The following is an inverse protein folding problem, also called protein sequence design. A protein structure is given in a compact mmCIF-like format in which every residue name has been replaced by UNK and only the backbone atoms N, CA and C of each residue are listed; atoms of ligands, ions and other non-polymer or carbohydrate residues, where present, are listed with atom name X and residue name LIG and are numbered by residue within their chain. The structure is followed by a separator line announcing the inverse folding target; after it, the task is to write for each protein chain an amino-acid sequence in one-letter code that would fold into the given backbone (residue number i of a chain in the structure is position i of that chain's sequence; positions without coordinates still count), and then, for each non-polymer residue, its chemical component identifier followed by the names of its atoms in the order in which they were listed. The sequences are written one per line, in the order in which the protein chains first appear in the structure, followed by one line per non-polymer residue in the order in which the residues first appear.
data_IF_769634771517
#
_entry.id   IF_769634771517
#
_cell.length_a   1.000
_cell.length_b   1.000
_cell.length_c   1.000
_cell.angle_alpha   90.00
_cell.angle_beta   90.00
_cell.angle_gamma   90.00
#
_symmetry.space_group_name_H-M   'P 1'
#
loop_
_entity.id
_entity.type
_entity.pdbx_description
1 polymer ?
#
# COMPACT_ATOMS: atom_id res chain seq x y z
N UNK A 1 -13.44 15.47 -8.67
CA UNK A 1 -14.30 14.82 -7.63
C UNK A 1 -13.47 13.46 -7.24
N UNK A 2 -13.04 12.88 -6.26
CA UNK A 2 -12.57 11.93 -6.01
C UNK A 2 -13.79 11.24 -6.16
N UNK A 3 -13.58 9.94 -6.02
CA UNK A 3 -14.19 8.42 -6.17
C UNK A 3 -13.64 7.74 -5.04
N UNK A 4 -14.99 7.59 -3.84
CA UNK A 4 -14.42 7.00 -2.90
C UNK A 4 -14.74 5.38 -2.59
N UNK A 5 -15.46 5.35 -3.99
CA UNK A 5 -15.40 3.68 -4.16
C UNK A 5 -14.44 3.11 -5.22
N UNK A 6 -13.62 3.65 -5.43
CA UNK A 6 -12.42 3.45 -6.70
C UNK A 6 -11.61 2.24 -5.39
N UNK A 7 -11.54 1.30 -6.04
CA UNK A 7 -11.09 -0.04 -5.45
C UNK A 7 -9.91 0.47 -5.38
N UNK A 8 -8.67 1.15 -6.20
CA UNK A 8 -7.36 1.70 -5.65
C UNK A 8 -7.13 2.17 -4.22
N UNK A 9 -8.16 2.56 -3.45
CA UNK A 9 -8.06 2.94 -2.32
C UNK A 9 -8.36 1.95 -1.34
N UNK A 10 -7.50 1.70 -0.59
CA UNK A 10 -7.29 0.98 0.89
C UNK A 10 -7.19 1.24 2.00
N UNK A 11 -7.35 1.05 3.17
CA UNK A 11 -6.34 0.86 4.54
C UNK A 11 -4.72 0.73 4.29
N UNK A 12 -4.40 1.32 5.32
CA UNK A 12 -2.64 1.24 5.51
C UNK A 12 -2.20 -0.72 5.58
N UNK A 13 -3.25 -1.15 6.70
CA UNK A 13 -3.36 -2.80 6.78
C UNK A 13 -4.01 -3.72 6.27
N UNK A 14 -4.85 -3.40 4.59
CA UNK A 14 -5.21 -4.35 3.78
C UNK A 14 -4.33 -3.92 2.57
N UNK A 15 -3.40 -2.69 2.49
CA UNK A 15 -2.03 -2.97 1.69
C UNK A 15 -1.47 -3.68 2.06
N UNK A 16 -0.72 -3.41 3.19
CA UNK A 16 0.03 -3.79 3.75
C UNK A 16 0.29 -5.90 3.10
N UNK A 17 -0.98 -5.98 3.67
CA UNK A 17 -1.49 -7.42 3.58
C UNK A 17 -1.35 -7.71 1.78
N UNK A 18 -1.80 -7.22 1.07
CA UNK A 18 -2.18 -7.39 -0.37
C UNK A 18 -0.52 -7.62 -0.89
N UNK A 19 0.75 -6.53 -0.31
CA UNK A 19 1.55 -6.40 -0.71
C UNK A 19 3.01 -7.89 0.08
N UNK A 20 1.92 -8.34 0.83
CA UNK A 20 3.17 -9.38 1.84
C UNK A 20 3.75 -9.13 2.49
N UNK A 21 3.43 -7.59 3.18
CA UNK A 21 3.94 -6.73 4.44
C UNK A 21 3.78 -6.78 5.46
N UNK A 22 4.45 -6.72 6.42
CA UNK A 22 4.05 -6.10 8.05
C UNK A 22 2.79 -5.17 8.08
N UNK A 23 1.56 -5.27 8.80
CA UNK A 23 0.47 -4.56 9.14
C UNK A 23 0.96 -2.80 9.32
N UNK A 24 2.29 -3.28 10.03
CA UNK A 24 2.58 -1.04 9.77
C UNK A 24 3.32 -0.95 9.07
N UNK A 25 3.54 -1.64 7.91
CA UNK A 25 4.66 -1.34 7.11
C UNK A 25 4.00 0.18 6.36
N UNK A 26 3.15 0.49 5.91
CA UNK A 26 2.62 1.57 5.13
C UNK A 26 2.95 3.04 6.12
N UNK A 27 2.40 2.48 7.62
CA UNK A 27 2.82 3.92 8.66
C UNK A 27 3.43 3.91 8.78
N UNK A 28 5.05 2.77 8.59
CA UNK A 28 6.60 3.17 8.87
C UNK A 28 6.79 4.01 8.12
N UNK A 29 6.92 3.20 6.53
CA UNK A 29 7.12 4.41 5.45
C UNK A 29 6.62 5.41 5.64
N UNK A 30 5.37 5.98 6.02
CA UNK A 30 4.68 6.94 5.79
C UNK A 30 5.47 8.25 6.41
N UNK A 31 5.94 7.81 8.08
CA UNK A 31 6.54 8.18 8.65
C UNK A 31 8.45 8.43 8.01
N UNK A 32 9.08 7.74 7.78
CA UNK A 32 10.79 7.41 7.32
C UNK A 32 10.79 8.15 6.20
N UNK A 33 9.77 7.98 4.97
CA UNK A 33 10.07 8.46 3.76
C UNK A 33 8.52 8.90 3.29
N UNK A 34 7.83 10.17 3.98
CA UNK A 34 6.83 10.81 3.19
C UNK A 34 6.70 11.02 1.83
N UNK A 35 8.00 11.43 1.13
CA UNK A 35 8.02 11.85 -0.55
C UNK A 35 8.49 10.82 -1.35
N UNK A 36 8.15 9.34 -0.63
CA UNK A 36 7.91 8.32 -1.80
C UNK A 36 6.56 8.15 -1.83
N UNK A 37 5.45 8.98 -1.19
CA UNK A 37 4.07 8.49 -1.88
C UNK A 37 3.53 9.87 -2.76
N UNK A 38 3.18 9.10 -3.72
CA UNK A 38 3.33 10.49 -4.77
C UNK A 38 1.88 11.48 -4.22
N UNK A 39 1.92 12.45 -4.67
CA UNK A 39 1.03 13.48 -4.26
C UNK A 39 -0.42 12.86 -4.48
N UNK A 40 -1.49 12.72 -3.32
CA UNK A 40 -2.76 12.40 -3.63
C UNK A 40 -2.97 10.77 -3.36
N UNK A 41 -2.02 10.16 -3.18
CA UNK A 41 -1.93 8.68 -2.98
C UNK A 41 -1.73 7.83 -2.00
N UNK A 42 -1.84 9.12 -0.47
CA UNK A 42 -1.74 8.71 0.79
C UNK A 42 -2.55 9.61 1.21
N UNK A 43 -3.84 9.36 2.36
CA UNK A 43 -4.18 10.15 3.04
C UNK A 43 -4.42 9.40 4.31
N UNK A 44 -4.53 10.41 5.60
CA UNK A 44 -4.57 10.29 7.19
C UNK A 44 -6.40 10.57 7.64
N UNK A 45 -7.07 9.60 8.17
CA UNK A 45 -8.26 10.02 8.40
C UNK A 45 -8.42 9.65 9.90
N UNK A 46 -8.70 10.89 10.34
CA UNK A 46 -8.77 10.28 12.05
C UNK A 46 -7.18 9.64 12.60
N UNK A 47 -7.73 7.92 12.91
CA UNK A 47 -6.23 7.09 13.62
C UNK A 47 -5.78 6.24 12.23
N UNK A 48 -6.88 6.07 11.16
CA UNK A 48 -6.27 5.36 9.80
C UNK A 48 -5.75 6.20 9.09
N UNK A 49 -4.78 5.53 8.04
CA UNK A 49 -4.12 6.12 7.01
C UNK A 49 -4.44 5.11 5.70
N UNK A 50 -4.82 5.72 4.66
CA UNK A 50 -5.82 5.14 2.93
C UNK A 50 -4.51 5.15 2.52
N UNK A 51 -4.33 4.28 1.70
CA UNK A 51 -3.59 4.49 0.28
C UNK A 51 -3.71 4.11 -0.97
N UNK A 52 -3.48 4.58 -2.02
CA UNK A 52 -4.09 4.10 -3.10
C UNK A 52 -2.91 2.93 -4.01
N UNK A 53 -3.42 1.99 -4.25
CA UNK A 53 -2.59 0.84 -5.47
C UNK A 53 -1.07 1.83 -5.60
N UNK A 54 -1.14 2.75 -6.65
CA UNK A 54 -0.27 3.61 -6.81
C UNK A 54 0.75 3.89 -6.07
N UNK A 55 0.29 4.48 -4.81
CA UNK A 55 1.05 4.45 -3.82
C UNK A 55 1.75 3.56 -2.88
N UNK A 56 1.28 2.47 -2.98
CA UNK A 56 2.00 1.11 -2.70
C UNK A 56 3.02 0.60 -3.60
N UNK A 57 2.65 0.73 -4.81
CA UNK A 57 3.51 0.37 -5.69
C UNK A 57 4.98 1.43 -6.12
N UNK A 58 4.95 2.86 -6.02
CA UNK A 58 5.53 3.30 -5.86
C UNK A 58 6.77 3.45 -4.77
N UNK A 59 6.25 3.15 -3.45
CA UNK A 59 7.05 2.83 -2.09
C UNK A 59 7.45 1.39 -2.03
N UNK A 60 7.03 0.45 -2.78
CA UNK A 60 7.20 -0.86 -2.42
C UNK A 60 8.54 -1.00 -3.90
N UNK A 61 8.19 -0.52 -4.96
CA UNK A 61 8.68 -0.75 -6.31
C UNK A 61 8.28 -1.99 -6.93
N UNK A 62 7.05 -2.48 -6.97
CA UNK A 62 6.70 -3.86 -6.98
C UNK A 62 4.58 -3.25 -7.22
N UNK A 63 4.55 -3.96 -7.98
CA UNK A 63 2.91 -4.35 -8.60
C UNK A 63 2.71 -5.00 -7.50
N UNK A 64 1.22 -4.80 -7.65
CA UNK A 64 0.63 -5.68 -6.89
C UNK A 64 0.48 -7.27 -7.32
N UNK A 65 0.22 -7.23 -8.73
CA UNK A 65 0.71 -8.47 -9.39
C UNK A 65 1.46 -9.42 -9.41
N UNK A 66 2.94 -8.85 -9.28
CA UNK A 66 4.54 -9.31 -8.66
C UNK A 66 4.47 -9.60 -7.37
N UNK A 67 3.75 -8.64 -6.45
CA UNK A 67 3.61 -9.57 -4.76
C UNK A 67 3.21 -10.46 -4.96
N UNK A 68 1.93 -10.39 -5.45
CA UNK A 68 1.37 -12.00 -5.47
C UNK A 68 1.96 -13.30 -5.82
N UNK A 69 2.29 -12.90 -7.08
CA UNK A 69 3.66 -13.51 -7.55
C UNK A 69 4.51 -14.31 -6.62
N UNK A 70 5.13 -13.38 -6.00
CA UNK A 70 5.96 -13.52 -4.99
C UNK A 70 5.58 -14.13 -3.77
N UNK A 71 4.26 -13.66 -3.69
CA UNK A 71 3.77 -14.34 -2.04
C UNK A 71 3.53 -16.20 -2.57
N UNK A 72 2.81 -16.30 -3.70
CA UNK A 72 2.37 -17.28 -4.36
C UNK A 72 3.66 -18.29 -4.36
N UNK A 73 5.00 -17.92 -4.72
CA UNK A 73 6.34 -18.52 -4.77
C UNK A 73 7.05 -18.83 -3.23
N UNK A 74 6.38 -18.11 -2.85
CA UNK A 74 7.03 -18.34 -1.49
C UNK A 74 6.55 -19.61 -0.64
N UNK A 75 4.78 -19.50 -1.19
CA UNK A 75 3.74 -21.00 -0.73
C UNK A 75 4.62 -22.05 -0.95
N UNK A 76 5.30 -22.46 -2.40
CA UNK A 76 5.61 -23.70 -2.88
C UNK A 76 7.48 -24.09 -2.14
N UNK A 77 7.85 -23.54 -1.06
CA UNK A 77 9.12 -24.14 -0.90
C UNK A 77 9.17 -24.05 0.80
#
# INVERSE_FOLDING_TARGET
MIDLDDPDIMSSSEAAKRWNKADDYVRQMYRKTPWKFPRGSIRKFGKQLVVTRRGMEMVTGVTEAEAKKIAARKQVS
#
